data_IF_006304690470
#
_entry.id   IF_006304690470
#
_cell.length_a   1.000
_cell.length_b   1.000
_cell.length_c   1.000
_cell.angle_alpha   90.00
_cell.angle_beta   90.00
_cell.angle_gamma   90.00
#
_symmetry.space_group_name_H-M   'P 1'
#
loop_
_entity.id
_entity.type
_entity.pdbx_description
1 polymer ?
#
# COMPACT_ATOMS: atom_id res chain seq x y z
N UNK A 1 -17.54 24.84 -18.29
CA UNK A 1 -16.70 23.57 -18.23
C UNK A 1 -15.67 23.94 -17.01
N UNK A 2 -15.82 23.14 -15.45
CA UNK A 2 -15.59 23.34 -14.33
C UNK A 2 -14.39 22.57 -14.80
N UNK A 3 -13.15 23.71 -15.29
CA UNK A 3 -11.49 22.90 -14.77
C UNK A 3 -11.24 22.38 -13.57
N UNK A 4 -11.54 20.85 -13.20
CA UNK A 4 -11.37 20.53 -11.81
C UNK A 4 -9.89 20.00 -12.42
N UNK A 5 -9.03 20.49 -12.06
CA UNK A 5 -7.53 20.19 -11.41
C UNK A 5 -7.57 19.33 -10.93
N UNK A 6 -6.63 17.91 -11.82
CA UNK A 6 -6.71 16.43 -11.24
C UNK A 6 -5.70 16.88 -9.70
N UNK A 7 -5.75 15.49 -8.86
CA UNK A 7 -5.32 15.44 -8.14
C UNK A 7 -3.88 14.61 -8.18
N UNK A 8 -2.91 14.90 -7.44
CA UNK A 8 -1.93 14.38 -7.63
C UNK A 8 -1.30 13.51 -6.72
N UNK A 9 -1.55 12.12 -6.72
CA UNK A 9 -1.45 11.24 -5.45
C UNK A 9 0.23 9.94 -5.70
N UNK A 10 0.75 10.18 -4.70
CA UNK A 10 2.20 9.50 -4.84
C UNK A 10 2.05 8.28 -3.92
N UNK A 11 2.43 7.23 -4.14
CA UNK A 11 2.21 6.13 -3.42
C UNK A 11 3.65 5.78 -2.75
N UNK A 12 4.20 5.06 -1.35
CA UNK A 12 4.98 4.80 -1.23
C UNK A 12 4.65 3.15 -0.55
N UNK A 13 5.70 2.20 -1.09
CA UNK A 13 5.41 1.06 -0.12
C UNK A 13 6.70 0.17 -0.60
N UNK A 14 6.93 -0.77 -0.02
CA UNK A 14 8.64 -1.68 0.22
C UNK A 14 8.61 -2.12 -1.57
N UNK A 15 7.62 -2.77 -2.03
CA UNK A 15 8.10 -2.92 -3.65
C UNK A 15 6.59 -3.51 -4.32
N UNK A 16 6.47 -3.98 -5.55
CA UNK A 16 5.37 -4.19 -6.23
C UNK A 16 5.47 -6.01 -6.35
N UNK A 17 4.95 -6.76 -6.06
CA UNK A 17 5.28 -7.81 -5.96
C UNK A 17 3.83 -8.60 -5.33
N UNK A 18 3.90 -10.25 -5.14
CA UNK A 18 2.60 -11.10 -5.28
C UNK A 18 2.29 -11.05 -3.51
N UNK A 19 1.82 -10.14 -3.11
CA UNK A 19 1.37 -10.10 -1.44
C UNK A 19 0.26 -8.85 -1.30
N UNK A 20 -0.46 -9.07 -0.18
CA UNK A 20 -2.09 -8.72 -0.22
C UNK A 20 -1.93 -7.38 -0.10
N UNK A 21 -0.99 -6.90 0.34
CA UNK A 21 -0.75 -5.39 0.37
C UNK A 21 -0.33 -4.97 -0.84
N UNK A 22 0.48 -5.55 -1.67
CA UNK A 22 0.87 -4.83 -2.97
C UNK A 22 -0.14 -5.18 -4.38
N UNK A 23 -0.70 -6.73 -4.41
CA UNK A 23 -1.81 -7.01 -5.12
C UNK A 23 -2.77 -5.85 -4.87
N UNK A 24 -3.44 -5.37 -3.80
CA UNK A 24 -4.19 -4.57 -3.81
C UNK A 24 -3.86 -2.92 -4.23
N UNK A 25 -2.57 -2.45 -4.30
CA UNK A 25 -2.18 -1.46 -4.59
C UNK A 25 -2.44 -1.17 -6.34
N UNK A 26 -1.87 -2.53 -6.78
CA UNK A 26 -2.17 -2.69 -8.10
C UNK A 26 -3.48 -2.34 -8.24
N UNK A 27 -4.20 -3.46 -7.98
CA UNK A 27 -5.85 -3.14 -8.02
C UNK A 27 -6.17 -1.55 -7.69
N UNK A 28 -5.99 -1.14 -7.34
CA UNK A 28 -6.23 0.17 -6.89
C UNK A 28 -5.75 1.11 -8.30
N UNK A 29 -3.81 0.91 -8.81
CA UNK A 29 -3.81 1.84 -10.20
C UNK A 29 -4.30 1.46 -10.90
N UNK A 30 -4.26 -0.01 -11.20
CA UNK A 30 -5.70 -0.41 -12.40
C UNK A 30 -6.80 0.27 -12.19
N UNK A 31 -7.66 0.32 -11.64
CA UNK A 31 -8.86 0.60 -11.21
C UNK A 31 -9.38 2.34 -10.92
N UNK A 32 -8.27 2.84 -11.00
CA UNK A 32 -8.16 4.52 -10.00
C UNK A 32 -8.69 5.34 -11.92
N UNK A 33 -9.68 6.33 -11.60
CA UNK A 33 -10.36 6.89 -11.91
C UNK A 33 -8.88 8.55 -12.79
N UNK A 34 -8.34 8.10 -13.84
CA UNK A 34 -7.25 9.02 -14.38
C UNK A 34 -7.96 10.17 -14.83
N UNK A 35 -9.01 10.27 -15.03
CA UNK A 35 -9.47 11.58 -15.41
C UNK A 35 -9.64 12.42 -14.20
N UNK A 36 -9.63 11.84 -12.74
CA UNK A 36 -9.37 12.67 -11.39
C UNK A 36 -7.78 12.48 -11.29
N UNK A 37 -7.41 12.03 -10.96
CA UNK A 37 -6.24 11.21 -9.92
C UNK A 37 -4.83 11.08 -11.29
N UNK A 38 -4.04 11.58 -11.26
CA UNK A 38 -2.36 11.69 -11.91
C UNK A 38 -2.07 10.95 -10.76
N UNK A 39 -1.06 9.86 -10.87
CA UNK A 39 -0.47 8.90 -10.30
C UNK A 39 1.04 8.65 -10.23
N UNK A 40 1.69 8.36 -9.09
CA UNK A 40 3.08 8.61 -9.09
C UNK A 40 3.45 7.05 -8.09
N UNK A 41 4.78 6.37 -7.97
CA UNK A 41 4.58 5.35 -6.82
C UNK A 41 6.20 5.21 -6.65
N UNK A 42 6.27 4.93 -5.58
CA UNK A 42 8.21 4.98 -4.96
C UNK A 42 7.97 3.91 -4.25
N UNK A 43 8.94 3.02 -4.96
CA UNK A 43 9.07 2.04 -4.26
C UNK A 43 10.69 1.77 -3.28
N UNK A 44 10.42 1.74 -2.06
CA UNK A 44 11.54 1.37 -0.73
C UNK A 44 12.79 1.10 -1.16
N UNK A 45 12.55 -0.96 -1.34
CA UNK A 45 13.15 -1.77 -1.26
C UNK A 45 14.48 -1.83 -2.41
N UNK A 46 12.87 -2.42 -3.33
CA UNK A 46 13.37 -3.01 -4.97
C UNK A 46 11.78 -2.63 -5.89
N UNK A 47 12.08 -2.80 -6.93
CA UNK A 47 10.85 -2.86 -8.32
C UNK A 47 9.72 -3.97 -7.92
N UNK A 48 10.71 -5.41 -7.54
CA UNK A 48 9.75 -6.09 -6.81
C UNK A 48 9.40 -7.41 -8.66
N UNK A 49 8.25 -8.01 -8.55
CA UNK A 49 7.96 -9.39 -9.66
C UNK A 49 7.01 -8.55 -10.79
N UNK A 50 5.93 -7.65 -9.84
CA UNK A 50 5.11 -7.41 -10.88
C UNK A 50 5.26 -5.41 -10.77
N UNK A 51 6.66 -5.07 -11.15
CA UNK A 51 6.93 -3.64 -11.43
C UNK A 51 6.65 -3.38 -12.67
N UNK A 52 6.78 -4.11 -13.87
CA UNK A 52 6.22 -3.77 -14.97
C UNK A 52 4.85 -3.51 -15.57
N UNK A 53 4.05 -3.67 -14.49
CA UNK A 53 2.56 -3.33 -14.32
C UNK A 53 2.56 -1.50 -14.19
N UNK A 54 3.35 -1.04 -13.50
CA UNK A 54 3.75 0.54 -13.94
C UNK A 54 4.02 0.91 -14.83
N UNK A 55 4.91 0.38 -15.72
CA UNK A 55 5.67 0.64 -16.80
C UNK A 55 4.35 0.79 -17.98
N UNK A 56 3.39 -0.69 -18.37
CA UNK A 56 2.53 -0.50 -18.75
C UNK A 56 1.21 0.36 -18.57
N UNK A 57 0.77 0.39 -17.24
CA UNK A 57 0.43 2.05 -16.97
C UNK A 57 0.73 3.19 -17.04
N UNK A 58 2.04 3.26 -17.95
CA UNK A 58 2.28 4.83 -17.64
C UNK A 58 2.69 5.18 -16.59
N UNK A 59 2.68 4.85 -15.70
CA UNK A 59 3.12 5.14 -14.10
C UNK A 59 4.51 5.94 -13.43
N UNK A 60 4.89 7.07 -13.81
CA UNK A 60 6.30 7.71 -13.22
C UNK A 60 6.34 6.86 -11.76
N UNK A 61 7.47 6.33 -11.64
CA UNK A 61 8.07 5.75 -10.71
C UNK A 61 9.39 6.12 -10.37
N UNK A 62 10.00 5.70 -8.99
CA UNK A 62 11.12 5.84 -8.32
C UNK A 62 11.47 4.45 -7.18
N UNK A 63 12.66 3.69 -7.42
CA UNK A 63 13.22 2.96 -6.74
C UNK A 63 14.24 3.48 -5.82
N UNK A 64 14.02 3.24 -4.14
CA UNK A 64 14.79 4.03 -3.53
C UNK A 64 16.16 3.01 -3.24
N UNK A 65 16.25 1.56 -3.47
CA UNK A 65 17.38 0.44 -3.28
C UNK A 65 17.94 0.76 -1.38
N UNK A 66 16.27 0.69 -0.75
CA UNK A 66 16.55 1.17 0.71
C UNK A 66 15.86 -0.14 1.77
N UNK A 67 17.20 -1.25 1.96
CA UNK A 67 15.82 -1.81 2.71
C UNK A 67 15.57 -2.01 4.03
N UNK A 68 16.08 -1.18 4.88
CA UNK A 68 15.94 -0.34 5.68
C UNK A 68 15.96 0.70 6.50
N UNK A 69 15.79 1.77 7.23
CA UNK A 69 16.23 2.45 8.10
C UNK A 69 17.88 3.05 8.78
N UNK A 70 17.96 1.60 8.96
CA UNK A 70 18.82 1.73 9.70
C UNK A 70 20.58 2.34 9.79
N UNK A 71 20.59 2.82 8.49
CA UNK A 71 21.66 3.66 7.63
C UNK A 71 20.98 4.87 7.46
N UNK A 72 22.04 5.86 8.41
CA UNK A 72 21.31 7.24 8.48
C UNK A 72 21.75 7.71 7.47
N UNK A 73 22.65 7.63 6.68
CA UNK A 73 23.58 8.40 5.04
C UNK A 73 22.25 8.09 4.13
N UNK A 74 22.03 6.14 4.50
CA UNK A 74 21.09 6.10 2.86
C UNK A 74 20.02 6.57 3.71
N UNK A 75 19.37 6.17 4.66
CA UNK A 75 18.08 7.47 5.05
C UNK A 75 17.96 8.63 4.52
N UNK A 76 18.97 9.77 4.63
CA UNK A 76 18.95 10.73 4.47
C UNK A 76 19.18 11.27 2.99
N UNK A 77 19.87 10.37 2.10
CA UNK A 77 19.95 10.43 0.72
C UNK A 77 18.56 9.75 -0.01
N UNK A 78 17.53 8.66 0.64
CA UNK A 78 16.73 9.10 0.32
C UNK A 78 15.20 9.97 0.91
N UNK A 79 15.34 10.50 1.90
CA UNK A 79 14.53 11.44 1.99
C UNK A 79 14.71 12.65 0.73
N UNK A 80 16.03 13.23 0.30
CA UNK A 80 16.24 14.07 -0.56
C UNK A 80 15.72 13.40 -1.65
N UNK A 81 15.58 11.82 -2.35
CA UNK A 81 15.33 11.48 -3.88
C UNK A 81 13.97 11.55 -3.53
N UNK A 82 12.97 11.55 -2.42
CA UNK A 82 11.67 11.79 -2.46
C UNK A 82 11.52 12.85 -2.62
N UNK A 83 12.05 13.94 -1.78
CA UNK A 83 11.80 15.39 -1.56
C UNK A 83 11.42 15.80 -3.22
N UNK A 84 12.60 15.55 -3.94
CA UNK A 84 12.74 16.04 -5.14
C UNK A 84 11.41 15.58 -6.47
N UNK A 85 11.48 14.19 -6.03
CA UNK A 85 10.40 13.26 -6.78
C UNK A 85 8.82 13.81 -6.35
N UNK A 86 8.33 14.08 -5.13
CA UNK A 86 7.34 14.54 -4.54
C UNK A 86 6.80 15.96 -4.97
N UNK A 87 8.19 17.06 -5.20
CA UNK A 87 8.27 18.34 -5.84
C UNK A 87 7.71 18.22 -7.30
N UNK A 88 8.42 17.25 -8.13
CA UNK A 88 8.86 17.13 -9.49
C UNK A 88 7.33 16.70 -10.08
N UNK A 89 6.43 15.48 -9.45
CA UNK A 89 5.38 15.07 -9.48
C UNK A 89 3.68 16.33 -8.94
N UNK A 90 4.41 17.12 -8.34
CA UNK A 90 3.47 18.12 -7.40
C UNK A 90 2.54 17.40 -6.62
N UNK A 91 2.74 16.89 -5.45
CA UNK A 91 2.12 15.90 -4.92
C UNK A 91 1.01 16.55 -4.38
N UNK A 92 0.15 15.86 -4.39
CA UNK A 92 -1.28 16.90 -3.05
C UNK A 92 -1.08 15.77 -1.80
N UNK A 93 -1.55 14.59 -2.25
CA UNK A 93 -1.15 13.41 -1.67
C UNK A 93 -0.57 12.65 -1.74
N UNK A 94 0.48 12.45 -0.35
CA UNK A 94 1.35 11.34 -0.38
C UNK A 94 0.86 9.78 0.69
N UNK A 95 0.74 8.79 -0.13
CA UNK A 95 -0.30 7.66 0.62
C UNK A 95 0.95 6.57 0.91
N UNK A 96 1.17 5.81 1.92
CA UNK A 96 2.54 5.33 2.38
C UNK A 96 1.29 3.63 2.61
N UNK A 97 1.89 2.34 2.38
CA UNK A 97 1.86 1.01 2.44
C UNK A 97 2.83 0.62 3.41
N UNK A 98 2.30 -0.23 4.33
CA UNK A 98 3.50 -0.71 5.10
C UNK A 98 4.17 -0.14 6.21
N UNK A 99 5.13 -0.92 7.11
CA UNK A 99 5.84 0.20 8.21
C UNK A 99 6.46 0.80 7.84
N UNK A 100 7.48 0.63 7.21
CA UNK A 100 8.68 1.24 6.76
C UNK A 100 8.11 2.53 5.91
N UNK A 101 7.65 2.13 5.25
CA UNK A 101 7.44 3.18 4.08
C UNK A 101 6.48 4.07 5.75
N UNK A 102 5.20 3.94 5.89
CA UNK A 102 4.62 4.46 6.86
C UNK A 102 5.46 5.54 7.49
N UNK A 103 6.78 4.40 8.09
CA UNK A 103 7.47 5.59 8.85
C UNK A 103 8.34 6.46 8.19
N UNK A 104 9.01 5.88 7.33
CA UNK A 104 9.38 7.22 6.14
C UNK A 104 8.95 7.95 5.57
N UNK A 105 7.32 7.91 5.54
CA UNK A 105 6.49 8.67 5.07
C UNK A 105 6.05 10.03 6.20
N UNK A 106 6.04 9.55 7.42
CA UNK A 106 5.70 10.31 8.39
C UNK A 106 6.93 10.98 8.55
N UNK A 107 8.23 10.47 8.89
CA UNK A 107 9.45 11.55 8.88
C UNK A 107 9.50 12.65 8.12
N UNK A 108 9.09 12.32 6.30
CA UNK A 108 9.41 13.07 5.22
C UNK A 108 8.11 14.38 5.77
N UNK A 109 7.27 14.54 6.15
CA UNK A 109 6.01 15.16 6.78
C UNK A 109 5.92 15.82 7.91
N UNK A 110 6.79 15.43 9.04
CA UNK A 110 7.25 16.10 9.94
C UNK A 110 7.94 17.95 9.62
N UNK A 111 8.75 17.27 8.09
CA UNK A 111 9.54 18.12 8.00
C UNK A 111 9.35 20.06 7.40
N UNK A 112 9.68 21.03 7.69
CA UNK A 112 8.75 22.30 7.40
C UNK A 112 7.94 22.43 5.97
N UNK A 113 8.39 21.63 4.80
CA UNK A 113 8.72 21.82 2.95
C UNK A 113 7.41 21.09 2.83
N UNK A 114 6.49 20.81 3.59
CA UNK A 114 5.54 19.78 3.45
C UNK A 114 4.30 20.68 3.11
N UNK A 115 3.74 19.70 1.76
CA UNK A 115 2.86 20.57 0.73
C UNK A 115 1.74 19.69 0.16
N UNK A 116 1.51 18.46 0.94
CA UNK A 116 0.81 17.62 0.13
C UNK A 116 0.06 17.02 1.84
N UNK A 117 -0.95 16.35 2.04
CA UNK A 117 -1.21 15.73 2.47
C UNK A 117 -0.76 14.05 3.14
N UNK A 118 -0.57 13.78 4.00
CA UNK A 118 -0.41 12.49 4.33
C UNK A 118 -1.28 11.50 4.94
N UNK A 119 -0.98 10.15 3.86
CA UNK A 119 -2.20 9.29 4.29
C UNK A 119 -1.48 8.30 4.81
N UNK A 120 -1.54 7.54 5.42
CA UNK A 120 -0.77 5.85 5.77
C UNK A 120 -2.18 5.07 6.15
N UNK A 121 -1.49 4.01 5.66
CA UNK A 121 -3.05 2.73 5.31
C UNK A 121 -2.10 1.43 6.58
N UNK A 122 -3.38 0.69 7.08
CA UNK A 122 -2.98 -0.52 7.86
C UNK A 122 -3.68 -1.71 7.55
N UNK A 123 -3.20 -2.74 7.47
CA UNK A 123 -3.97 -3.83 6.45
C UNK A 123 -3.67 -5.07 7.14
N UNK A 124 -3.25 -4.88 8.54
CA UNK A 124 -3.03 -6.22 9.59
C UNK A 124 -3.65 -5.42 11.10
N UNK A 125 -3.77 -6.56 11.86
CA UNK A 125 -4.40 -5.93 13.12
C UNK A 125 -2.78 -5.82 14.33
N UNK A 126 -1.25 -6.20 13.54
CA UNK A 126 -0.13 -5.99 13.88
C UNK A 126 0.14 -7.06 15.17
N UNK A 127 -0.38 -8.23 14.49
CA UNK A 127 -0.01 -9.56 15.23
C UNK A 127 1.13 -9.92 15.56
N UNK A 128 2.42 -9.56 14.57
CA UNK A 128 3.99 -9.55 14.48
C UNK A 128 4.28 -8.16 14.95
N UNK A 129 4.11 -7.03 15.89
CA UNK A 129 4.30 -5.92 16.25
C UNK A 129 5.17 -6.19 17.58
N UNK A 130 6.08 -5.91 18.02
CA UNK A 130 6.94 -5.67 19.12
C UNK A 130 6.42 -4.63 20.06
N UNK A 131 6.79 -3.81 21.21
CA UNK A 131 6.34 -2.80 21.61
C UNK A 131 6.74 -1.87 20.67
N UNK A 132 8.01 -1.57 20.82
CA UNK A 132 9.01 -0.56 19.60
C UNK A 132 8.15 -0.05 18.31
N UNK A 133 7.35 -0.92 17.98
CA UNK A 133 6.46 -0.97 16.83
C UNK A 133 5.20 -0.02 17.39
N UNK A 134 4.46 -0.22 18.58
CA UNK A 134 3.03 0.68 18.91
C UNK A 134 3.83 2.35 19.28
N UNK A 135 5.15 2.62 19.85
CA UNK A 135 5.23 3.74 19.77
C UNK A 135 5.84 4.35 18.59
N UNK A 136 6.44 3.64 17.69
CA UNK A 136 6.18 4.19 16.17
C UNK A 136 5.39 4.66 15.77
N UNK A 137 4.29 3.79 15.51
CA UNK A 137 2.63 4.20 15.54
C UNK A 137 2.06 4.89 16.34
N UNK A 138 2.52 5.12 17.37
CA UNK A 138 1.81 6.41 18.24
C UNK A 138 2.55 8.06 17.86
N UNK A 139 3.81 8.21 17.23
CA UNK A 139 4.32 8.99 16.48
C UNK A 139 4.03 9.58 15.23
N UNK A 140 4.00 8.15 14.02
CA UNK A 140 3.47 8.15 12.56
C UNK A 140 2.02 9.22 12.96
N UNK A 141 1.01 8.73 13.93
CA UNK A 141 0.20 9.40 14.01
C UNK A 141 -0.26 10.44 14.47
N UNK A 142 0.80 11.01 14.62
CA UNK A 142 0.32 12.61 15.35
C UNK A 142 0.83 13.53 14.02
N UNK A 143 1.67 12.61 12.72
CA UNK A 143 2.55 13.65 11.30
C UNK A 143 0.94 13.30 10.41
N UNK A 144 0.52 12.42 10.55
CA UNK A 144 -0.68 11.61 9.59
C UNK A 144 -1.59 12.49 9.70
N UNK A 145 -2.03 13.03 8.21
CA UNK A 145 -3.53 14.04 8.37
C UNK A 145 -4.87 12.73 8.31
N UNK A 146 -4.73 11.61 7.57
CA UNK A 146 -5.53 10.46 7.73
C UNK A 146 -4.98 9.10 7.99
N UNK A 147 -5.68 8.09 8.51
CA UNK A 147 -5.55 7.11 8.26
C UNK A 147 -6.49 5.92 7.44
N UNK A 148 -6.43 4.93 7.10
CA UNK A 148 -7.07 4.22 6.43
C UNK A 148 -6.74 2.40 7.07
N UNK A 149 -7.43 2.12 7.65
CA UNK A 149 -8.07 0.77 7.97
C UNK A 149 -8.18 -0.14 7.04
N UNK A 150 -7.78 -1.48 6.60
CA UNK A 150 -8.59 -2.40 5.49
C UNK A 150 -9.75 -3.25 6.42
N UNK A 151 -10.35 -2.87 7.37
CA UNK A 151 -11.49 -3.34 8.08
C UNK A 151 -11.62 -2.64 9.46
N UNK A 152 -13.06 -3.08 9.81
CA UNK A 152 -13.21 -2.64 11.39
C UNK A 152 -12.59 -3.17 12.64
N UNK A 153 -12.27 -4.00 12.68
CA UNK A 153 -11.11 -5.02 13.41
C UNK A 153 -9.90 -4.48 13.82
N UNK A 154 -9.05 -4.01 11.96
CA UNK A 154 -7.80 -3.30 12.00
C UNK A 154 -7.93 -1.56 12.52
N UNK A 155 -9.40 -1.07 12.25
CA UNK A 155 -9.61 0.26 12.39
C UNK A 155 -9.17 0.31 14.48
N UNK A 156 -10.41 -0.60 14.82
CA UNK A 156 -10.31 -1.12 16.61
C UNK A 156 -9.20 -0.75 17.00
N UNK A 157 -8.35 -2.06 16.33
CA UNK A 157 -6.66 -2.17 16.99
C UNK A 157 -5.66 -1.37 16.82
N UNK A 158 -6.20 -1.05 15.80
CA UNK A 158 -5.47 0.84 15.62
C UNK A 158 -5.28 1.90 16.46
N UNK A 159 -6.99 2.56 16.87
CA UNK A 159 -7.93 3.02 18.16
C UNK A 159 -7.14 2.58 19.08
N UNK A 160 -6.86 1.06 19.92
CA UNK A 160 -6.78 0.46 21.25
C UNK A 160 -5.27 0.34 21.20
N UNK A 161 -4.11 0.13 19.90
CA UNK A 161 -2.63 0.04 20.83
C UNK A 161 -2.20 0.67 19.79
N UNK A 162 -2.38 1.96 19.10
CA UNK A 162 -1.55 3.00 18.68
C UNK A 162 -2.10 4.30 18.67
N UNK A 163 -2.94 4.43 19.39
CA UNK A 163 -3.72 5.59 20.11
C UNK A 163 -4.06 6.48 18.38
N UNK A 164 -4.69 5.74 17.85
CA UNK A 164 -5.13 6.55 16.64
C UNK A 164 -6.46 7.59 17.09
N UNK A 165 -6.39 9.00 16.77
CA UNK A 165 -7.84 9.56 16.75
C UNK A 165 -8.95 9.15 15.99
N UNK A 166 -10.00 8.60 16.75
CA UNK A 166 -11.29 7.96 15.93
C UNK A 166 -11.48 8.85 14.55
N UNK A 167 -11.61 9.97 14.69
CA UNK A 167 -11.87 11.08 13.49
C UNK A 167 -10.51 10.83 12.80
N UNK A 168 -9.73 10.70 12.62
CA UNK A 168 -8.33 10.39 11.96
C UNK A 168 -8.50 8.96 10.95
N UNK A 169 -8.99 8.34 11.73
CA UNK A 169 -8.98 6.64 10.99
C UNK A 169 -10.21 6.52 10.53
N UNK A 170 -10.40 6.08 8.99
CA UNK A 170 -11.48 5.36 8.32
C UNK A 170 -11.33 3.86 8.03
N UNK A 171 -12.29 3.19 7.73
CA UNK A 171 -12.25 1.71 7.53
C UNK A 171 -12.24 2.04 5.80
N UNK A 172 -12.20 1.29 5.15
CA UNK A 172 -12.12 1.36 3.52
C UNK A 172 -11.77 -0.24 3.88
N UNK A 173 -12.55 -0.79 2.91
CA UNK A 173 -12.69 -2.17 2.57
C UNK A 173 -11.68 -2.50 1.14
N UNK A 174 -10.91 -3.73 1.31
CA UNK A 174 -10.24 -4.12 -0.71
C UNK A 174 -11.32 -3.86 -1.11
N UNK A 175 -11.53 -3.72 -2.46
CA UNK A 175 -12.22 -4.05 -3.32
C UNK A 175 -11.90 -5.43 -4.02
N UNK A 176 -12.59 -6.35 -4.27
CA UNK A 176 -12.40 -7.41 -5.42
C UNK A 176 -12.90 -7.29 -6.52
N UNK A 177 -12.02 -7.58 -7.83
CA UNK A 177 -12.87 -7.21 -9.41
C UNK A 177 -13.68 -8.50 -9.64
N UNK A 178 -15.06 -8.90 -9.57
CA UNK A 178 -15.70 -9.94 -9.85
C UNK A 178 -15.44 -10.73 -11.44
N UNK A 179 -15.09 -9.75 -12.31
CA UNK A 179 -15.10 -10.01 -13.33
C UNK A 179 -14.18 -11.32 -13.39
N UNK A 180 -12.67 -11.52 -13.22
CA UNK A 180 -12.07 -12.23 -12.66
C UNK A 180 -12.21 -13.62 -12.26
N UNK A 181 -13.14 -13.40 -11.05
CA UNK A 181 -13.58 -14.73 -10.83
C UNK A 181 -15.21 -15.34 -11.65
N UNK A 182 -15.17 -15.44 -12.70
CA UNK A 182 -16.47 -15.90 -13.41
C UNK A 182 -16.28 -17.34 -13.68
N UNK A 183 -17.35 -17.87 -13.47
CA UNK A 183 -17.37 -18.90 -14.07
C UNK A 183 -17.09 -19.64 -15.41
N UNK A 184 -17.42 -18.17 -16.32
CA UNK A 184 -16.95 -18.44 -17.39
C UNK A 184 -15.37 -18.08 -17.49
N UNK A 185 -14.20 -17.95 -17.10
CA UNK A 185 -13.20 -17.89 -17.19
C UNK A 185 -12.56 -19.19 -16.66
N UNK A 186 -12.72 -20.00 -15.34
CA UNK A 186 -12.28 -20.96 -15.03
C UNK A 186 -13.33 -22.15 -15.14
N UNK A 187 -13.24 -23.37 -15.62
CA UNK A 187 -13.68 -24.57 -15.53
C UNK A 187 -12.92 -25.62 -14.64
N UNK A 188 -14.28 -25.66 -13.89
CA UNK A 188 -14.10 -26.82 -12.65
C UNK A 188 -13.55 -28.01 -12.89
N UNK A 189 -14.14 -28.53 -14.07
CA UNK A 189 -14.00 -30.03 -13.80
C UNK A 189 -12.47 -29.97 -14.62
N UNK A 190 -12.17 -28.96 -15.26
CA UNK A 190 -10.74 -29.09 -16.04
C UNK A 190 -9.76 -29.22 -14.61
N UNK A 191 -9.79 -27.86 -13.71
CA UNK A 191 -9.19 -28.02 -12.82
C UNK A 191 -8.98 -28.99 -11.83
N UNK A 192 -10.03 -29.77 -11.70
CA UNK A 192 -9.99 -31.11 -10.70
C UNK A 192 -9.53 -32.16 -11.24
N UNK A 193 -9.44 -32.54 -12.93
CA UNK A 193 -8.64 -33.31 -13.83
C UNK A 193 -7.59 -33.08 -13.38
N UNK A 194 -6.59 -32.05 -13.92
CA UNK A 194 -5.50 -31.66 -13.33
C UNK A 194 -5.23 -32.09 -12.15
N UNK A 195 -5.96 -32.03 -10.96
CA UNK A 195 -5.35 -32.31 -9.52
C UNK A 195 -5.50 -33.50 -9.19
N UNK A 196 -6.44 -34.79 -10.33
CA UNK A 196 -6.04 -35.85 -10.29
C UNK A 196 -7.07 -36.42 -9.33
N UNK A 197 -8.28 -34.95 -9.22
CA UNK A 197 -9.31 -34.95 -8.26
C UNK A 197 -10.72 -35.42 -8.71
N UNK A 198 -11.26 -36.88 -8.32
CA UNK A 198 -12.75 -37.15 -8.57
C UNK A 198 -13.74 -36.42 -8.25
N UNK A 199 -15.35 -36.56 -9.23
CA UNK A 199 -16.05 -35.42 -9.12
C UNK A 199 -16.89 -35.78 -7.45
N UNK A 200 -16.63 -36.84 -6.83
CA UNK A 200 -17.31 -37.11 -5.76
C UNK A 200 -16.62 -36.39 -4.48
N UNK A 201 -15.31 -36.32 -4.72
CA UNK A 201 -14.39 -36.02 -3.66
C UNK A 201 -14.59 -34.39 -3.30
N UNK A 202 -14.95 -34.24 -1.85
CA UNK A 202 -14.73 -33.06 -1.11
C UNK A 202 -13.04 -32.35 -1.29
N UNK A 203 -13.33 -31.52 -1.80
CA UNK A 203 -12.07 -30.10 -1.56
C UNK A 203 -12.24 -29.28 -0.80
N UNK A 204 -11.04 -29.11 -0.10
CA UNK A 204 -10.65 -27.89 0.87
C UNK A 204 -9.48 -27.35 0.86
N UNK A 205 -9.44 -25.99 0.27
CA UNK A 205 -8.54 -25.22 -0.36
C UNK A 205 -7.97 -24.13 0.78
N UNK A 206 -6.45 -24.34 0.83
CA UNK A 206 -6.13 -22.95 1.58
C UNK A 206 -5.13 -22.46 0.39
N UNK A 207 -5.16 -21.21 0.21
CA UNK A 207 -4.25 -20.01 -0.07
C UNK A 207 -3.34 -18.45 1.14
N UNK A 208 -2.58 -19.33 0.86
CA UNK A 208 -2.52 -18.06 1.78
C UNK A 208 -0.61 -18.23 1.47
N UNK A 209 0.50 -17.27 1.75
CA UNK A 209 1.75 -17.46 1.89
C UNK A 209 2.55 -18.43 3.25
N UNK A 210 3.15 -19.20 2.82
CA UNK A 210 3.70 -20.51 3.88
C UNK A 210 5.35 -19.36 4.09
N UNK A 211 4.60 -18.53 5.69
CA UNK A 211 6.21 -18.01 6.35
C UNK A 211 6.71 -19.09 6.91
N UNK A 212 8.29 -19.48 6.70
CA UNK A 212 8.95 -20.43 7.33
C UNK A 212 10.06 -19.66 8.64
#
# INVERSE_FOLDING_TARGET
>A
MINTKKINVTYIIDSIGWAGAQTHLISVLTNIDYNKFNVSVICLRSEGEQFEILEDLGITSLVLNLENLMSPLKTLKAIFRIKRFLRKNKTNIFQSYMFNPNLLASIIAWIPWKSFKLITTRRDTGYWHQKHHWWLYRFMNLLTDKVIAVSSEVRQECIKKEGVSPDKIITIYNGIDLNVYSDKIFDRNKVRKNFGIKDDEYVIGMLAALKT
#
